data_IF_466683942289
#
_entry.id   IF_466683942289
#
_cell.length_a   1.000
_cell.length_b   1.000
_cell.length_c   1.000
_cell.angle_alpha   90.00
_cell.angle_beta   90.00
_cell.angle_gamma   90.00
#
_symmetry.space_group_name_H-M   'P 1'
#
loop_
_entity.id
_entity.type
_entity.pdbx_description
1 polymer ?
#
# COMPACT_ATOMS: atom_id res chain seq x y z
N UNK A 1 -20.75 4.51 -11.69
CA UNK A 1 -19.37 4.64 -11.07
C UNK A 1 -19.50 4.94 -9.65
N UNK A 2 -19.23 4.82 -8.48
CA UNK A 2 -19.27 4.91 -7.05
C UNK A 2 -18.11 5.17 -6.38
N UNK A 3 -17.78 5.89 -5.41
CA UNK A 3 -16.02 5.69 -4.60
C UNK A 3 -16.14 6.55 -3.30
N UNK A 4 -15.49 5.88 -2.56
CA UNK A 4 -15.14 6.41 -1.25
C UNK A 4 -13.79 5.97 -0.41
N UNK A 5 -13.45 6.58 0.15
CA UNK A 5 -12.65 5.87 1.08
C UNK A 5 -12.28 5.57 2.67
N UNK A 6 -11.35 5.43 3.07
CA UNK A 6 -11.11 5.01 4.45
C UNK A 6 -9.98 5.39 4.89
N UNK A 7 -9.85 6.00 6.02
CA UNK A 7 -8.32 6.35 6.72
C UNK A 7 -8.15 4.97 7.96
N UNK A 8 -7.39 4.52 7.49
CA UNK A 8 -6.93 3.35 8.93
C UNK A 8 -5.44 3.93 9.34
N UNK A 9 -5.22 3.78 10.88
CA UNK A 9 -4.18 4.37 11.24
C UNK A 9 -3.55 2.74 11.66
N UNK A 10 -2.34 1.87 10.98
CA UNK A 10 -1.92 0.29 11.33
C UNK A 10 -0.58 0.53 12.73
N UNK A 11 -1.07 -0.19 13.56
CA UNK A 11 -0.31 -0.16 14.25
C UNK A 11 1.01 -1.51 14.53
N UNK A 12 2.61 -0.56 14.12
CA UNK A 12 3.17 -1.52 13.88
C UNK A 12 3.51 -2.36 15.21
N UNK A 13 3.40 -3.90 15.10
CA UNK A 13 3.66 -4.91 16.31
C UNK A 13 5.03 -4.63 17.63
N UNK A 14 6.26 -3.85 16.58
CA UNK A 14 7.12 -3.10 17.29
C UNK A 14 7.71 -2.25 16.46
N UNK A 15 8.30 -0.93 17.03
CA UNK A 15 8.52 0.21 16.29
C UNK A 15 9.48 0.01 15.18
N UNK A 16 9.06 0.57 14.20
CA UNK A 16 9.93 0.44 13.15
C UNK A 16 10.95 1.60 12.85
N UNK A 17 12.68 1.45 12.94
CA UNK A 17 13.34 2.46 13.38
C UNK A 17 14.15 2.84 11.99
N UNK A 18 14.25 3.79 11.04
CA UNK A 18 14.98 3.86 10.12
C UNK A 18 16.19 5.39 10.94
N UNK A 19 16.61 5.46 9.82
CA UNK A 19 17.58 7.11 9.10
C UNK A 19 16.70 8.24 9.53
N UNK A 20 15.23 8.13 9.26
CA UNK A 20 14.71 9.20 9.60
C UNK A 20 13.29 8.75 10.41
N UNK A 21 13.78 8.53 11.53
CA UNK A 21 13.07 8.09 12.81
C UNK A 21 12.26 6.99 13.16
N UNK A 22 11.60 7.10 14.10
CA UNK A 22 10.47 5.74 14.27
C UNK A 22 9.61 5.66 13.93
N UNK A 23 8.88 4.86 13.64
CA UNK A 23 7.00 4.84 13.33
C UNK A 23 6.57 3.68 14.18
N UNK A 24 5.48 4.35 14.76
CA UNK A 24 5.08 3.31 16.09
C UNK A 24 3.34 2.90 15.04
N UNK A 25 3.13 3.87 13.95
CA UNK A 25 1.96 3.58 13.35
C UNK A 25 2.24 3.86 11.80
N UNK A 26 1.62 3.44 10.98
CA UNK A 26 1.50 3.59 9.36
C UNK A 26 -0.13 4.07 9.28
N UNK A 27 -0.12 5.19 8.33
CA UNK A 27 -1.38 5.63 8.08
C UNK A 27 -1.69 5.57 6.37
N UNK A 28 -2.66 4.60 6.02
CA UNK A 28 -3.12 4.23 5.05
C UNK A 28 -4.60 4.88 4.66
N UNK A 29 -4.72 5.17 3.68
CA UNK A 29 -6.50 5.09 2.98
C UNK A 29 -6.39 4.00 2.31
N UNK A 30 -7.63 3.12 2.39
CA UNK A 30 -8.23 2.19 1.60
C UNK A 30 -9.04 3.14 0.70
N UNK A 31 -8.98 2.94 -0.71
CA UNK A 31 -9.62 3.59 -1.59
C UNK A 31 -10.64 2.49 -2.66
N UNK A 32 -12.09 2.70 -2.15
CA UNK A 32 -12.96 2.10 -2.82
C UNK A 32 -13.77 2.37 -4.02
N UNK A 33 -13.48 1.77 -5.75
CA UNK A 33 -14.55 1.94 -6.29
C UNK A 33 -15.26 1.22 -6.67
N UNK A 34 -16.70 1.40 -6.80
CA UNK A 34 -18.13 0.62 -6.96
C UNK A 34 -18.55 0.85 -8.36
N UNK A 35 -18.39 -0.28 -8.98
CA UNK A 35 -19.83 -0.50 -9.94
C UNK A 35 -20.21 -1.96 -10.35
N UNK A 36 -21.81 -1.79 -10.90
CA UNK A 36 -22.49 -3.09 -11.44
C UNK A 36 -22.46 -4.49 -9.80
N UNK A 37 -22.37 -3.56 -8.84
CA UNK A 37 -22.48 -4.76 -7.84
C UNK A 37 -21.29 -5.17 -7.12
N UNK A 38 -20.40 -4.88 -8.29
CA UNK A 38 -18.44 -4.98 -7.83
C UNK A 38 -17.75 -3.85 -6.88
N UNK A 39 -16.60 -4.12 -6.22
CA UNK A 39 -15.72 -3.32 -5.26
C UNK A 39 -14.56 -3.52 -5.67
N UNK A 40 -14.10 -2.63 -6.60
CA UNK A 40 -12.17 -3.00 -6.57
C UNK A 40 -11.69 -1.77 -5.31
N UNK A 41 -10.63 -2.61 -5.25
CA UNK A 41 -10.05 -1.68 -3.65
C UNK A 41 -8.51 -1.45 -4.22
N UNK A 42 -8.02 -0.15 -3.43
CA UNK A 42 -6.55 0.06 -3.49
C UNK A 42 -6.06 0.99 -2.50
N UNK A 43 -4.63 0.73 -2.35
CA UNK A 43 -4.17 1.41 -1.24
C UNK A 43 -3.69 2.90 -1.50
N UNK A 44 -3.46 3.66 -0.90
CA UNK A 44 -2.81 5.25 -0.64
C UNK A 44 -2.18 5.07 0.11
N UNK A 45 -0.65 5.00 0.59
CA UNK A 45 -0.03 5.07 1.52
C UNK A 45 1.38 5.51 1.60
N UNK A 46 0.92 6.89 1.33
CA UNK A 46 2.22 8.16 1.47
C UNK A 46 3.34 7.76 2.11
N UNK A 47 4.22 7.67 2.46
CA UNK A 47 5.41 7.47 3.36
C UNK A 47 6.51 8.89 4.27
N UNK A 48 6.10 9.42 5.45
CA UNK A 48 6.83 10.50 5.71
C UNK A 48 8.21 10.35 5.84
N UNK A 49 8.60 11.57 4.55
CA UNK A 49 10.25 11.66 4.30
C UNK A 49 10.29 11.01 3.44
N UNK A 50 9.52 10.15 2.62
CA UNK A 50 10.00 9.62 1.90
C UNK A 50 8.68 10.20 0.19
N UNK A 51 7.20 10.04 0.38
CA UNK A 51 6.96 10.50 -0.36
C UNK A 51 6.57 12.42 -0.37
N UNK A 52 6.60 12.74 -1.88
CA UNK A 52 6.43 13.78 -1.76
C UNK A 52 5.24 14.71 -1.31
N UNK A 53 3.95 14.25 -1.24
CA UNK A 53 3.13 13.90 -1.01
C UNK A 53 3.05 14.17 0.05
N UNK A 54 1.74 15.34 0.78
CA UNK A 54 1.51 15.31 2.88
C UNK A 54 0.20 14.62 3.06
N UNK A 55 -0.29 14.06 4.08
CA UNK A 55 -1.78 13.30 4.12
C UNK A 55 -2.74 14.54 4.07
N UNK A 56 -2.70 15.34 4.02
CA UNK A 56 -3.99 16.57 3.83
C UNK A 56 -3.62 16.91 2.28
N UNK A 57 -2.93 16.37 1.49
CA UNK A 57 -2.28 16.88 0.34
C UNK A 57 -3.87 15.20 -0.69
N UNK A 58 -3.20 14.11 0.24
CA UNK A 58 -4.09 13.25 -0.21
C UNK A 58 -5.28 12.81 0.32
N UNK A 59 -5.53 13.59 1.51
CA UNK A 59 -6.89 13.58 1.91
C UNK A 59 -8.06 14.77 0.97
N UNK A 60 -7.43 15.63 0.69
CA UNK A 60 -7.92 16.69 -0.30
C UNK A 60 -8.02 16.27 -1.74
N UNK A 61 -7.41 15.49 -2.50
CA UNK A 61 -7.34 15.17 -4.17
C UNK A 61 -8.61 13.61 -3.76
N UNK A 62 -8.36 12.73 -2.68
CA UNK A 62 -9.04 11.64 -2.66
C UNK A 62 -10.57 12.36 -2.52
N UNK A 63 -11.13 13.19 -1.32
CA UNK A 63 -12.50 13.61 -1.29
C UNK A 63 -12.64 14.31 -2.87
N UNK A 64 -12.01 15.32 -3.68
CA UNK A 64 -12.07 15.53 -5.09
C UNK A 64 -12.53 14.26 -6.18
N UNK A 65 -11.69 13.03 -5.69
CA UNK A 65 -11.90 12.12 -6.83
C UNK A 65 -12.91 11.67 -6.11
N UNK A 66 -13.76 11.59 -5.28
CA UNK A 66 -14.92 11.01 -4.87
C UNK A 66 -16.06 11.58 -5.79
N UNK A 67 -16.09 12.63 -5.72
CA UNK A 67 -17.32 13.62 -6.11
C UNK A 67 -16.86 13.20 -8.35
N UNK A 68 -16.03 12.76 -8.72
CA UNK A 68 -16.03 12.59 -10.28
C UNK A 68 -15.09 11.20 -10.56
N UNK A 69 -14.98 10.11 -10.07
CA UNK A 69 -13.96 9.23 -9.76
C UNK A 69 -13.64 9.06 -11.79
N UNK A 70 -14.81 8.73 -12.47
CA UNK A 70 -14.85 8.40 -13.76
C UNK A 70 -13.43 9.26 -14.46
N UNK A 71 -14.00 10.72 -14.02
CA UNK A 71 -12.85 11.87 -14.87
C UNK A 71 -11.45 11.71 -14.52
N UNK A 72 -11.09 11.03 -13.05
CA UNK A 72 -9.81 10.96 -12.80
C UNK A 72 -8.98 10.08 -13.04
N UNK A 73 -9.70 8.88 -13.57
CA UNK A 73 -9.64 8.01 -14.39
C UNK A 73 -9.14 7.90 -15.88
N UNK A 74 -10.24 8.66 -16.63
CA UNK A 74 -9.63 8.87 -18.18
C UNK A 74 -8.80 10.30 -17.73
N UNK A 75 -8.42 11.02 -16.84
CA UNK A 75 -7.46 12.11 -17.02
C UNK A 75 -6.25 11.58 -15.99
N UNK A 76 -5.53 10.64 -16.10
CA UNK A 76 -4.38 10.00 -15.05
C UNK A 76 -3.74 11.06 -14.58
N UNK A 77 -3.03 12.48 -15.82
CA UNK A 77 -2.62 13.40 -15.87
C UNK A 77 -2.97 14.27 -14.63
N UNK A 78 -3.96 14.31 -14.06
CA UNK A 78 -4.46 15.36 -13.07
C UNK A 78 -3.92 14.81 -12.13
N UNK A 79 -3.51 13.50 -11.77
CA UNK A 79 -3.21 13.18 -10.18
C UNK A 79 -1.56 12.77 -10.47
N UNK A 80 -1.06 13.12 -11.29
CA UNK A 80 0.15 12.23 -11.81
C UNK A 80 1.50 12.63 -10.24
N UNK A 81 1.27 13.81 -9.84
CA UNK A 81 2.21 14.25 -8.95
C UNK A 81 1.91 13.82 -7.04
N UNK A 82 0.95 13.17 -7.27
CA UNK A 82 0.62 12.33 -5.81
C UNK A 82 0.65 10.68 -6.18
N UNK A 83 1.97 10.49 -6.12
CA UNK A 83 1.97 9.01 -6.93
C UNK A 83 1.23 8.07 -5.74
N UNK A 84 0.74 8.31 -4.27
CA UNK A 84 -0.04 7.05 -3.70
C UNK A 84 -1.36 6.88 -4.17
N UNK A 85 -2.16 8.64 -4.20
CA UNK A 85 -3.00 8.30 -4.70
C UNK A 85 -3.83 7.68 -5.88
N UNK A 86 -2.59 8.06 -7.28
CA UNK A 86 -2.88 7.44 -8.14
C UNK A 86 -2.63 5.81 -8.12
N UNK A 87 -1.80 5.80 -7.27
CA UNK A 87 -1.33 4.07 -6.82
C UNK A 87 -2.91 3.12 -6.76
N UNK A 88 -3.48 4.40 -6.04
CA UNK A 88 -4.52 3.78 -5.26
C UNK A 88 -5.88 3.72 -6.50
N UNK A 89 -6.00 4.38 -7.17
CA UNK A 89 -6.86 4.66 -7.98
C UNK A 89 -6.59 3.36 -8.89
N UNK A 90 -5.62 3.03 -9.74
CA UNK A 90 -4.67 2.58 -11.05
C UNK A 90 -5.07 0.95 -9.83
N UNK A 91 -5.00 0.66 -8.95
CA UNK A 91 -5.41 -0.88 -8.39
C UNK A 91 -6.34 -0.84 -8.08
N UNK A 92 -7.33 0.02 -7.82
CA UNK A 92 -9.01 0.01 -7.53
C UNK A 92 -9.81 -0.20 -8.64
N UNK A 93 -9.14 0.16 -9.58
CA UNK A 93 -10.20 0.05 -10.87
C UNK A 93 -9.26 -1.04 -11.32
N UNK A 94 -7.93 -1.32 -11.48
CA UNK A 94 -7.94 -3.04 -12.53
C UNK A 94 -8.67 -4.50 -11.33
N UNK A 95 -8.84 -3.91 -9.65
CA UNK A 95 -9.39 -4.98 -9.49
C UNK A 95 -11.08 -5.46 -9.34
N UNK A 96 -11.68 -3.79 -9.78
CA UNK A 96 -12.58 -3.90 -10.29
C UNK A 96 -12.84 -4.47 -11.59
N UNK A 97 -12.30 -4.37 -12.11
CA UNK A 97 -11.93 -4.98 -13.83
C UNK A 97 -11.63 -6.86 -13.56
N UNK A 98 -10.82 -7.14 -12.62
CA UNK A 98 -11.00 -8.68 -12.64
C UNK A 98 -12.13 -8.98 -11.39
N UNK A 99 -13.28 -8.26 -11.41
CA UNK A 99 -14.55 -8.56 -10.51
C UNK A 99 -14.58 -8.51 -9.04
N UNK A 100 -13.51 -7.67 -8.56
CA UNK A 100 -13.73 -6.70 -7.21
C UNK A 100 -13.05 -8.36 -6.33
N UNK A 101 -12.35 -8.59 -6.68
CA UNK A 101 -11.55 -9.95 -5.96
C UNK A 101 -10.17 -9.88 -5.31
N UNK A 102 -9.93 -8.57 -5.07
CA UNK A 102 -8.78 -8.22 -4.87
C UNK A 102 -6.94 -9.31 -5.54
N UNK A 103 -7.66 -9.39 -6.59
CA UNK A 103 -6.54 -10.03 -7.62
C UNK A 103 -6.30 -9.29 -8.73
N UNK A 104 -5.53 -8.30 -8.76
CA UNK A 104 -4.77 -7.20 -9.66
C UNK A 104 -4.12 -8.08 -11.28
N UNK A 105 -3.15 -9.29 -10.60
CA UNK A 105 -2.37 -9.89 -12.11
C UNK A 105 -2.98 -11.37 -11.47
N UNK A 106 -3.73 -12.28 -12.31
CA UNK A 106 -3.53 -13.55 -12.19
C UNK A 106 -2.19 -14.41 -12.12
N UNK A 107 -1.78 -15.69 -11.56
CA UNK A 107 -0.61 -16.18 -11.24
C UNK A 107 -0.11 -17.07 -10.40
N UNK A 108 0.60 -17.84 -10.84
CA UNK A 108 0.97 -19.70 -9.64
C UNK A 108 0.66 -18.72 -8.28
N UNK A 109 1.55 -17.31 -8.46
CA UNK A 109 1.02 -17.06 -6.59
C UNK A 109 0.22 -16.76 -6.62
N UNK A 110 -0.80 -15.85 -6.79
CA UNK A 110 -1.94 -15.58 -6.42
C UNK A 110 -2.81 -16.75 -6.73
N UNK A 111 -2.69 -18.01 -7.05
CA UNK A 111 -3.33 -19.13 -6.65
C UNK A 111 -2.97 -20.17 -5.55
N UNK A 112 -1.83 -19.69 -4.71
CA UNK A 112 -1.23 -20.50 -3.91
C UNK A 112 -0.39 -21.50 -4.18
N UNK A 113 0.25 -21.51 -5.44
CA UNK A 113 0.81 -22.55 -6.25
C UNK A 113 2.66 -22.71 -6.13
N UNK A 114 2.77 -21.26 -5.72
CA UNK A 114 4.33 -21.02 -6.22
C UNK A 114 4.62 -19.80 -5.18
N UNK A 115 5.55 -19.70 -4.50
CA UNK A 115 5.94 -18.51 -3.18
C UNK A 115 6.60 -17.58 -4.36
N UNK A 116 6.82 -16.53 -3.80
CA UNK A 116 8.14 -15.14 -3.92
C UNK A 116 8.90 -15.41 -3.24
N UNK A 117 10.26 -15.40 -2.87
CA UNK A 117 11.36 -14.99 -2.03
C UNK A 117 11.16 -14.26 -1.47
N UNK A 118 11.18 -14.04 -0.63
CA UNK A 118 11.63 -12.52 0.11
C UNK A 118 12.60 -12.30 0.62
N UNK A 119 13.27 -10.88 1.01
CA UNK A 119 14.35 -10.96 1.70
C UNK A 119 13.86 -11.03 3.29
N UNK A 120 15.11 -11.03 4.05
CA UNK A 120 15.00 -11.12 5.71
C UNK A 120 15.34 -9.68 6.11
N UNK A 121 14.40 -9.11 6.55
CA UNK A 121 14.87 -7.56 6.56
C UNK A 121 15.25 -7.68 8.48
N UNK A 122 16.50 -7.33 8.84
CA UNK A 122 17.40 -6.81 9.87
C UNK A 122 17.00 -5.70 10.58
N UNK A 123 16.54 -5.35 11.61
CA UNK A 123 16.02 -3.73 11.97
C UNK A 123 17.79 -3.50 12.36
N UNK A 124 18.05 -1.98 12.53
CA UNK A 124 19.24 -1.58 12.93
C UNK A 124 18.77 -1.43 14.52
N UNK A 125 20.07 -1.71 14.96
CA UNK A 125 20.17 -1.19 16.74
C UNK A 125 21.28 -2.15 17.10
N UNK A 126 21.73 -2.31 18.81
CA UNK A 126 22.54 -2.94 19.34
C UNK A 126 23.60 -3.80 18.21
N UNK A 127 24.47 -4.35 18.58
CA UNK A 127 25.30 -5.43 17.80
C UNK A 127 24.64 -6.66 18.03
N UNK A 128 24.44 -7.40 19.42
CA UNK A 128 24.07 -8.56 20.11
C UNK A 128 22.67 -8.43 19.34
N UNK A 129 21.80 -7.62 19.36
CA UNK A 129 20.47 -7.57 19.31
C UNK A 129 20.12 -7.91 17.30
N UNK A 130 21.21 -6.91 16.62
CA UNK A 130 21.46 -7.18 14.82
C UNK A 130 22.16 -8.84 14.68
N UNK A 131 22.79 -9.32 16.02
CA UNK A 131 23.35 -11.01 15.42
C UNK A 131 22.09 -12.35 16.25
N UNK A 132 21.30 -11.40 17.04
CA UNK A 132 20.28 -12.35 17.19
C UNK A 132 19.34 -12.50 16.05
N UNK A 133 19.09 -11.28 15.83
CA UNK A 133 17.88 -11.29 14.39
C UNK A 133 18.50 -11.84 13.01
N UNK A 134 19.42 -12.03 12.90
CA UNK A 134 20.13 -12.61 11.51
C UNK A 134 20.07 -14.10 11.79
N UNK A 135 20.43 -14.82 13.07
CA UNK A 135 20.55 -15.95 13.26
C UNK A 135 19.11 -16.28 13.50
N UNK A 136 18.10 -15.95 13.98
CA UNK A 136 16.54 -16.46 13.87
C UNK A 136 15.91 -16.59 12.09
N UNK A 137 16.61 -15.47 11.45
CA UNK A 137 16.34 -15.26 9.95
C UNK A 137 16.99 -16.41 9.27
N UNK A 138 18.32 -16.51 9.43
CA UNK A 138 18.75 -17.84 9.07
C UNK A 138 17.90 -19.32 9.05
N UNK A 139 17.90 -19.94 10.58
CA UNK A 139 16.86 -20.70 11.06
C UNK A 139 15.65 -20.85 10.59
N UNK A 140 14.79 -19.62 10.21
CA UNK A 140 13.83 -19.70 9.39
C UNK A 140 13.84 -19.99 8.30
N UNK A 141 15.19 -20.31 7.89
CA UNK A 141 15.24 -19.91 6.22
C UNK A 141 15.65 -19.39 5.50
N UNK A 142 15.27 -17.83 5.66
CA UNK A 142 15.85 -16.94 5.04
C UNK A 142 17.08 -17.10 4.13
N UNK A 143 17.40 -16.57 2.82
CA UNK A 143 18.60 -17.04 1.78
C UNK A 143 18.84 -15.73 1.28
N UNK A 144 18.39 -14.68 1.61
CA UNK A 144 18.79 -13.48 1.38
C UNK A 144 17.69 -12.27 2.03
#
# INVERSE_FOLDING_TARGET
MKAHFKKYDLQFKRPASTSRGTYKTRTVWYFFLEENGKTGIGECAPLPGLSTETPEEVETLLNEICTNPSYFIENPAAIKNISSVRFAIETALLDLQNGGRQILFPSDFTEGEKGIAINGLIWMGEADFIMQQIHEKIEAGYQC
#
